data_IF_830935150961
#
_entry.id   IF_830935150961
#
_cell.length_a   1.000
_cell.length_b   1.000
_cell.length_c   1.000
_cell.angle_alpha   90.00
_cell.angle_beta   90.00
_cell.angle_gamma   90.00
#
_symmetry.space_group_name_H-M   'P 1'
#
loop_
_entity.id
_entity.type
_entity.pdbx_description
1 polymer ?
#
# COMPACT_ATOMS: atom_id res chain seq x y z
N UNK A 1 15.37 21.33 -24.10
CA UNK A 1 14.50 22.62 -24.86
C UNK A 1 12.67 21.39 -25.14
N UNK A 2 12.56 21.99 -24.05
CA UNK A 2 10.49 21.79 -24.09
C UNK A 2 9.87 23.17 -23.45
N UNK A 3 10.30 24.47 -23.29
CA UNK A 3 9.81 25.25 -22.86
C UNK A 3 9.08 26.19 -23.75
N UNK A 4 9.26 26.01 -24.94
CA UNK A 4 7.82 26.59 -26.19
C UNK A 4 6.98 25.44 -26.36
N UNK A 5 6.76 24.96 -26.24
CA UNK A 5 5.10 24.17 -26.20
C UNK A 5 3.78 24.27 -25.37
N UNK A 6 4.40 25.04 -23.78
CA UNK A 6 3.59 25.69 -22.87
C UNK A 6 3.30 27.17 -23.53
N UNK A 7 4.22 27.94 -24.11
CA UNK A 7 3.41 29.24 -24.50
C UNK A 7 2.11 29.03 -25.66
N UNK A 8 2.23 28.30 -26.42
CA UNK A 8 1.16 27.97 -27.22
C UNK A 8 -0.29 27.73 -26.85
N UNK A 9 -0.55 27.29 -25.49
CA UNK A 9 -1.53 26.60 -24.30
C UNK A 9 -1.93 24.86 -25.08
N UNK A 10 -0.26 24.39 -25.81
CA UNK A 10 -0.24 23.34 -26.28
C UNK A 10 -0.39 22.31 -24.78
N UNK A 11 -0.88 21.59 -23.73
CA UNK A 11 -0.92 20.72 -23.40
C UNK A 11 -0.23 19.20 -23.36
N UNK A 12 0.62 18.71 -23.36
CA UNK A 12 0.77 17.21 -24.02
C UNK A 12 -0.58 16.76 -23.72
N UNK A 13 -1.06 15.65 -24.60
CA UNK A 13 -2.06 14.81 -24.72
C UNK A 13 -1.36 13.74 -24.59
N UNK A 14 -0.76 13.73 -22.96
CA UNK A 14 -1.11 11.96 -22.20
C UNK A 14 -2.08 10.95 -22.64
N UNK A 15 -1.85 10.56 -23.69
CA UNK A 15 -3.00 9.27 -23.70
C UNK A 15 -2.78 8.19 -22.17
N UNK A 16 -3.89 8.74 -21.51
CA UNK A 16 -3.96 7.98 -20.52
C UNK A 16 -4.35 6.44 -20.70
N UNK A 17 -3.50 5.86 -20.65
CA UNK A 17 -3.20 4.48 -20.80
C UNK A 17 -3.91 3.59 -19.82
N UNK A 18 -5.10 3.07 -20.48
CA UNK A 18 -6.03 2.78 -19.80
C UNK A 18 -5.28 1.35 -18.57
N UNK A 19 -4.73 1.75 -17.22
CA UNK A 19 -4.73 0.75 -16.62
C UNK A 19 -5.64 -0.46 -15.88
N UNK A 20 -5.82 -1.39 -16.58
CA UNK A 20 -6.47 -2.49 -16.91
C UNK A 20 -5.97 -3.71 -15.41
N UNK A 21 -6.12 -3.12 -14.24
CA UNK A 21 -5.70 -4.44 -13.06
C UNK A 21 -5.99 -5.66 -13.53
N UNK A 22 -5.21 -6.86 -12.73
CA UNK A 22 -5.75 -8.10 -13.26
C UNK A 22 -6.57 -8.41 -11.71
N UNK A 23 -7.86 -8.53 -12.45
CA UNK A 23 -8.58 -9.01 -11.25
C UNK A 23 -8.34 -10.32 -10.29
N UNK A 24 -8.10 -9.77 -9.28
CA UNK A 24 -8.08 -10.94 -7.92
C UNK A 24 -9.19 -11.31 -7.38
N UNK A 25 -9.20 -12.47 -6.97
CA UNK A 25 -10.25 -13.06 -6.04
C UNK A 25 -9.49 -12.57 -4.33
N UNK A 26 -10.20 -12.46 -3.67
CA UNK A 26 -9.71 -12.96 -2.21
C UNK A 26 -10.66 -13.72 -1.61
N UNK A 27 -10.12 -14.60 -1.22
CA UNK A 27 -10.71 -15.93 -0.47
C UNK A 27 -11.43 -15.21 1.07
N UNK A 28 -12.42 -15.84 1.49
CA UNK A 28 -13.47 -15.02 2.54
C UNK A 28 -12.58 -15.11 3.88
N UNK A 29 -12.07 -15.96 4.11
CA UNK A 29 -11.13 -15.95 5.12
C UNK A 29 -9.82 -15.18 5.73
N UNK A 30 -9.94 -14.60 4.27
CA UNK A 30 -9.23 -13.00 4.10
C UNK A 30 -8.77 -11.48 4.30
N UNK A 31 -11.28 -11.91 3.96
CA UNK A 31 -12.02 -10.71 3.97
C UNK A 31 -11.56 -9.72 5.44
N UNK A 32 -11.53 -10.04 6.13
CA UNK A 32 -10.55 -9.16 7.11
C UNK A 32 -9.97 -8.46 7.78
N UNK A 33 -8.87 -9.27 6.94
CA UNK A 33 -7.29 -9.26 7.27
C UNK A 33 -7.26 -8.08 5.93
N UNK A 34 -7.66 -8.64 4.96
CA UNK A 34 -7.64 -7.18 3.56
C UNK A 34 -8.36 -6.01 4.51
N UNK A 35 -9.36 -5.74 4.55
CA UNK A 35 -10.33 -4.55 5.07
C UNK A 35 -9.41 -3.91 6.58
N UNK A 36 -8.65 -4.96 7.11
CA UNK A 36 -7.77 -4.06 8.24
C UNK A 36 -6.36 -3.45 7.78
N UNK A 37 -6.11 -4.41 6.74
CA UNK A 37 -4.72 -3.71 5.81
C UNK A 37 -5.13 -2.50 5.04
N UNK A 38 -6.54 -2.00 4.54
CA UNK A 38 -6.84 -1.64 3.27
C UNK A 38 -7.00 -0.04 4.65
N UNK A 39 -6.58 -0.22 6.05
CA UNK A 39 -7.21 1.12 6.68
C UNK A 39 -5.73 1.57 7.20
N UNK A 40 -4.70 0.46 7.74
CA UNK A 40 -3.50 0.73 7.75
C UNK A 40 -1.75 0.88 6.79
N UNK A 41 -2.62 0.46 5.58
CA UNK A 41 -1.46 0.94 4.61
C UNK A 41 -1.01 1.77 3.96
N UNK A 42 -1.49 3.03 4.46
CA UNK A 42 -1.01 4.47 4.24
C UNK A 42 0.18 4.72 5.57
N UNK A 43 0.41 4.13 6.51
CA UNK A 43 1.31 4.02 7.48
C UNK A 43 2.67 3.59 7.99
N UNK A 44 3.55 4.17 6.91
CA UNK A 44 4.75 3.49 6.61
C UNK A 44 5.61 4.65 7.54
N UNK A 45 7.02 3.68 8.33
CA UNK A 45 8.06 4.13 7.83
C UNK A 45 8.71 3.99 6.87
N UNK A 46 9.49 5.42 7.17
CA UNK A 46 10.21 5.60 5.78
C UNK A 46 11.87 6.43 5.86
N UNK A 47 12.59 5.70 5.41
CA UNK A 47 14.55 6.08 5.57
C UNK A 47 14.38 7.90 4.98
N UNK A 48 15.27 8.48 5.00
CA UNK A 48 15.37 9.64 5.14
C UNK A 48 15.42 9.84 3.39
N UNK A 49 15.65 8.95 2.42
CA UNK A 49 15.48 9.19 0.99
C UNK A 49 14.33 8.18 0.55
N UNK A 50 13.52 8.28 1.47
CA UNK A 50 11.82 7.83 1.24
C UNK A 50 11.49 6.39 1.27
N UNK A 51 12.44 5.37 1.05
CA UNK A 51 12.28 4.42 1.05
C UNK A 51 11.46 3.67 2.26
N UNK A 52 10.50 2.93 1.54
CA UNK A 52 9.46 2.45 2.85
C UNK A 52 10.24 0.69 3.53
N UNK A 53 10.53 0.89 4.60
CA UNK A 53 10.66 -0.05 5.85
C UNK A 53 10.13 -1.40 6.52
N UNK A 54 8.98 -0.38 6.82
CA UNK A 54 7.86 -1.52 7.29
C UNK A 54 6.73 -0.33 7.68
N UNK A 55 5.52 -1.04 7.85
CA UNK A 55 4.25 -0.24 8.62
C UNK A 55 4.60 0.03 9.81
N UNK A 56 4.65 0.81 10.45
CA UNK A 56 4.86 1.50 12.29
C UNK A 56 3.73 0.43 12.79
N UNK A 57 4.36 -0.36 13.87
CA UNK A 57 3.52 -0.99 14.84
C UNK A 57 2.50 -0.64 15.60
N UNK A 58 3.31 0.83 15.95
CA UNK A 58 2.28 1.54 17.12
C UNK A 58 1.11 1.62 16.36
N UNK A 59 0.90 2.08 14.52
CA UNK A 59 -0.47 2.58 14.03
C UNK A 59 -1.04 1.09 14.13
N UNK A 60 -0.46 0.03 13.63
CA UNK A 60 -1.01 -1.11 13.54
C UNK A 60 -2.02 -1.73 14.88
N UNK A 61 -1.11 -1.52 16.01
CA UNK A 61 -1.85 -1.49 17.32
C UNK A 61 -2.81 -0.71 17.28
N UNK A 62 -2.82 0.54 17.42
CA UNK A 62 -3.94 1.18 17.21
C UNK A 62 -4.88 1.34 17.01
N UNK A 63 -4.66 0.99 15.36
CA UNK A 63 -6.05 0.67 14.99
C UNK A 63 -7.19 -0.81 15.26
N UNK A 64 -5.70 -1.82 15.42
CA UNK A 64 -6.43 -2.71 16.39
C UNK A 64 -7.52 -2.54 17.62
N UNK A 65 -7.01 -1.41 18.32
CA UNK A 65 -7.92 -0.84 19.32
C UNK A 65 -9.14 0.15 18.76
N UNK A 66 -8.62 0.62 18.20
CA UNK A 66 -9.78 1.09 16.88
C UNK A 66 -10.72 0.43 16.77
N UNK A 67 -11.09 -0.64 16.22
CA UNK A 67 -11.88 -1.67 15.37
C UNK A 67 -12.37 -2.76 16.37
N UNK A 68 -11.98 -2.51 17.50
CA UNK A 68 -12.31 -3.53 18.72
C UNK A 68 -12.00 -5.22 18.55
N UNK A 69 -10.67 -5.15 17.73
CA UNK A 69 -10.07 -6.53 17.64
C UNK A 69 -9.60 -6.84 19.16
N UNK A 70 -10.50 -8.24 19.12
CA UNK A 70 -10.78 -8.91 20.49
C UNK A 70 -8.96 -9.56 20.92
N UNK A 71 -8.61 -9.54 21.93
CA UNK A 71 -6.83 -9.53 22.68
C UNK A 71 -6.45 -11.23 22.10
N UNK A 72 -7.50 -12.14 21.92
CA UNK A 72 -6.86 -13.53 21.55
C UNK A 72 -6.47 -13.88 19.59
N UNK A 73 -7.37 -12.95 19.28
CA UNK A 73 -7.15 -12.72 17.37
C UNK A 73 -6.42 -11.90 16.94
N UNK A 74 -5.97 -11.16 17.74
CA UNK A 74 -4.77 -9.81 17.25
C UNK A 74 -3.75 -10.54 16.76
N UNK A 75 -2.83 -11.67 17.40
CA UNK A 75 -1.96 -12.87 16.87
C UNK A 75 -1.97 -13.07 15.54
N UNK A 76 -3.55 -13.80 15.31
CA UNK A 76 -3.47 -14.14 13.95
C UNK A 76 -3.65 -13.05 13.02
N UNK A 77 -4.06 -11.91 13.19
CA UNK A 77 -4.16 -10.28 12.58
C UNK A 77 -3.19 -10.43 12.27
N UNK A 78 -2.13 -10.08 13.09
CA UNK A 78 -1.32 -9.17 12.89
C UNK A 78 -0.01 -10.37 11.75
N UNK A 79 -0.09 -11.56 12.03
CA UNK A 79 0.80 -12.23 11.36
C UNK A 79 0.29 -12.25 9.24
N UNK A 80 -1.30 -11.85 9.48
CA UNK A 80 -1.55 -11.96 8.38
C UNK A 80 -0.99 -10.34 7.55
N UNK A 81 -1.17 -9.04 8.33
CA UNK A 81 -0.59 -8.22 8.17
C UNK A 81 1.04 -7.88 7.92
N UNK A 82 1.71 -8.87 8.34
CA UNK A 82 3.07 -8.71 8.01
C UNK A 82 3.21 -9.30 6.81
N UNK A 83 2.21 -10.80 6.49
CA UNK A 83 2.48 -11.14 5.21
C UNK A 83 2.51 -10.26 4.06
N UNK A 84 1.29 -9.26 4.14
CA UNK A 84 1.26 -8.01 3.17
C UNK A 84 1.75 -7.14 3.25
N UNK A 85 2.23 -7.35 4.46
CA UNK A 85 3.65 -6.13 4.28
C UNK A 85 4.49 -6.71 3.64
N UNK A 86 5.49 -7.77 3.86
CA UNK A 86 6.40 -8.57 3.30
C UNK A 86 5.82 -8.19 1.68
N UNK A 87 4.83 -8.26 1.01
CA UNK A 87 4.51 -8.75 -0.26
C UNK A 87 4.95 -7.26 -1.10
N UNK A 88 4.71 -6.32 0.11
CA UNK A 88 4.34 -5.03 -0.43
C UNK A 88 5.93 -4.00 -0.66
N UNK A 89 6.48 -4.64 0.36
CA UNK A 89 7.99 -4.42 0.83
C UNK A 89 8.82 -5.18 -0.72
N UNK A 90 8.51 -6.49 -0.89
CA UNK A 90 8.83 -7.00 -2.34
C UNK A 90 8.67 -6.43 -3.51
N UNK A 91 7.28 -5.90 -4.00
CA UNK A 91 6.66 -5.26 -4.88
C UNK A 91 7.20 -3.70 -5.31
N UNK A 92 7.65 -2.86 -4.00
CA UNK A 92 8.22 -1.96 -3.96
C UNK A 92 9.75 -2.07 -4.19
N UNK A 93 10.59 -3.00 -4.00
CA UNK A 93 11.82 -3.45 -4.56
C UNK A 93 12.05 -3.37 -6.01
N UNK A 94 10.53 -4.39 -6.40
CA UNK A 94 10.84 -4.54 -8.30
C UNK A 94 10.47 -3.61 -9.10
N UNK A 95 9.78 -2.47 -8.32
CA UNK A 95 9.76 -1.11 -9.02
C UNK A 95 10.53 -0.41 -8.97
N UNK A 96 11.70 -0.18 -7.93
CA UNK A 96 13.12 0.34 -8.10
C UNK A 96 13.58 -0.30 -8.99
N UNK A 97 13.99 -1.43 -9.11
CA UNK A 97 15.14 -2.25 -10.18
C UNK A 97 14.63 -2.58 -11.41
N UNK A 98 13.06 -2.17 -11.59
CA UNK A 98 12.89 -1.86 -13.37
C UNK A 98 12.78 -0.35 -14.07
#
# INVERSE_FOLDING_TARGET
MDTSAAFWGLVPVYEKRRFDPPVVYLWPENLDAWNFYAKIRRQWNVTAMGEAIGLRAEGVEAVMRICGVRRQDRAALLAKIQTMEDAMLDAWSENRDG
#
